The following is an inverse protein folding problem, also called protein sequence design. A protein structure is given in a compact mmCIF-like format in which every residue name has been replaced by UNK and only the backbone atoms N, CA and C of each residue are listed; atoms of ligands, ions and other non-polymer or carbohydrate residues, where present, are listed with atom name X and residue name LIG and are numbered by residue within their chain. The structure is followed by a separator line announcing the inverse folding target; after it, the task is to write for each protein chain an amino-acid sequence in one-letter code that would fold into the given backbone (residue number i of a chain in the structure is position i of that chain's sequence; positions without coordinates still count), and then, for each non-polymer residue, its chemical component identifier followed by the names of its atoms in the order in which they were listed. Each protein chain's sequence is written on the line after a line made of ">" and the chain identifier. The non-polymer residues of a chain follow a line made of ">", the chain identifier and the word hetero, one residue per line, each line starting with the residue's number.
data_IF_556722573303
#
_entry.id   IF_556722573303
#
_cell.length_a   1.000
_cell.length_b   1.000
_cell.length_c   1.000
_cell.angle_alpha   90.00
_cell.angle_beta   90.00
_cell.angle_gamma   90.00
#
_symmetry.space_group_name_H-M   'P 1'
#
loop_
_entity.id
_entity.type
_entity.pdbx_description
1 polymer ?
#
# COMPACT_ATOMS: atom_id res chain seq x y z
N UNK A 1 -18.61 -14.35 -34.58
CA UNK A 1 -18.04 -15.44 -33.87
C UNK A 1 -17.42 -14.32 -33.08
N UNK A 2 -17.73 -13.29 -32.22
CA UNK A 2 -16.42 -13.16 -31.32
C UNK A 2 -16.28 -13.81 -30.05
N UNK A 3 -15.33 -14.58 -30.37
CA UNK A 3 -15.20 -15.46 -28.59
C UNK A 3 -13.90 -14.29 -27.97
N UNK A 4 -14.11 -13.43 -27.19
CA UNK A 4 -13.68 -12.39 -26.45
C UNK A 4 -12.58 -13.54 -25.36
N UNK A 5 -11.16 -13.54 -26.20
CA UNK A 5 -10.05 -14.47 -25.73
C UNK A 5 -9.87 -13.61 -24.39
N UNK A 6 -10.53 -13.78 -22.85
CA UNK A 6 -10.08 -14.04 -22.10
C UNK A 6 -10.37 -15.70 -21.20
N UNK A 7 -9.08 -16.39 -20.48
CA UNK A 7 -9.57 -17.75 -19.90
C UNK A 7 -10.79 -17.55 -19.29
N UNK A 8 -11.79 -16.81 -19.26
CA UNK A 8 -12.77 -16.87 -18.28
C UNK A 8 -13.78 -17.65 -18.56
N UNK A 9 -14.65 -18.32 -17.98
CA UNK A 9 -15.57 -19.05 -18.27
C UNK A 9 -17.25 -18.09 -18.53
N UNK A 10 -18.06 -18.17 -19.62
CA UNK A 10 -18.75 -17.45 -19.87
C UNK A 10 -20.13 -17.41 -18.66
N UNK A 11 -20.66 -16.13 -18.34
CA UNK A 11 -21.71 -16.03 -17.56
C UNK A 11 -22.67 -16.84 -17.93
N UNK A 12 -23.55 -17.19 -16.69
CA UNK A 12 -24.98 -17.67 -16.57
C UNK A 12 -25.54 -17.52 -17.83
N UNK A 13 -26.07 -15.98 -17.97
CA UNK A 13 -26.62 -15.40 -18.59
C UNK A 13 -26.23 -15.42 -20.47
N UNK A 14 -24.81 -15.10 -20.43
CA UNK A 14 -23.81 -15.64 -21.77
C UNK A 14 -24.35 -16.92 -22.26
N UNK A 15 -24.33 -18.58 -21.21
CA UNK A 15 -24.46 -19.43 -21.78
C UNK A 15 -25.97 -19.77 -21.93
N UNK A 16 -26.98 -19.42 -21.54
CA UNK A 16 -28.49 -19.14 -21.77
C UNK A 16 -28.79 -17.93 -23.28
N UNK A 17 -28.04 -17.75 -23.20
CA UNK A 17 -28.20 -17.12 -24.65
C UNK A 17 -27.64 -17.86 -25.67
N UNK A 18 -26.58 -18.59 -25.47
CA UNK A 18 -25.75 -19.38 -26.31
C UNK A 18 -26.36 -20.39 -26.69
N UNK A 19 -27.05 -21.58 -25.77
CA UNK A 19 -28.20 -22.30 -25.62
C UNK A 19 -29.05 -22.35 -26.12
N UNK A 20 -30.31 -21.37 -25.29
CA UNK A 20 -31.55 -21.33 -25.61
C UNK A 20 -32.06 -19.61 -26.63
N UNK A 21 -31.24 -19.45 -27.29
CA UNK A 21 -31.58 -18.56 -28.81
C UNK A 21 -31.66 -19.17 -29.78
N UNK A 22 -32.17 -18.87 -31.00
CA UNK A 22 -32.77 -19.11 -32.26
C UNK A 22 -30.87 -18.53 -33.60
N UNK A 23 -31.12 -18.98 -34.20
CA UNK A 23 -30.09 -18.02 -35.22
C UNK A 23 -30.20 -17.08 -35.36
N UNK A 24 -30.88 -16.40 -35.32
CA UNK A 24 -32.11 -14.82 -35.27
C UNK A 24 -31.67 -14.04 -33.87
N UNK A 25 -30.59 -14.77 -33.51
CA UNK A 25 -30.96 -14.30 -31.76
C UNK A 25 -31.78 -14.21 -30.80
N UNK A 26 -32.86 -14.42 -31.42
CA UNK A 26 -34.12 -14.56 -30.35
C UNK A 26 -34.30 -15.51 -29.79
N UNK A 27 -34.71 -15.34 -28.27
CA UNK A 27 -34.73 -16.51 -27.56
C UNK A 27 -36.17 -17.77 -28.08
N UNK A 28 -35.44 -18.53 -27.57
CA UNK A 28 -36.83 -19.93 -27.55
C UNK A 28 -37.67 -19.99 -27.06
N UNK A 29 -37.97 -19.41 -25.91
CA UNK A 29 -38.24 -19.44 -24.39
C UNK A 29 -38.74 -18.04 -24.26
N UNK A 30 -39.58 -17.49 -23.86
CA UNK A 30 -40.03 -16.34 -22.92
C UNK A 30 -39.33 -16.12 -21.50
N UNK A 31 -39.35 -16.75 -21.07
CA UNK A 31 -38.78 -17.89 -19.63
C UNK A 31 -37.73 -17.11 -19.58
N UNK A 32 -36.77 -17.50 -20.43
CA UNK A 32 -35.26 -17.79 -20.37
C UNK A 32 -35.00 -16.35 -21.25
N UNK A 33 -35.85 -15.16 -21.70
CA UNK A 33 -35.58 -13.88 -21.99
C UNK A 33 -35.69 -12.97 -20.52
N UNK A 34 -36.69 -13.22 -19.85
CA UNK A 34 -37.74 -13.07 -18.81
C UNK A 34 -36.22 -12.96 -17.64
N UNK A 35 -35.67 -14.30 -17.28
CA UNK A 35 -34.23 -14.51 -16.28
C UNK A 35 -33.37 -13.70 -16.80
N UNK A 36 -32.68 -13.59 -18.14
CA UNK A 36 -31.94 -12.94 -18.64
C UNK A 36 -31.81 -11.49 -18.67
N UNK A 37 -32.88 -11.53 -18.67
CA UNK A 37 -33.36 -9.72 -18.42
C UNK A 37 -33.52 -9.04 -17.24
N UNK A 38 -33.73 -9.82 -16.37
CA UNK A 38 -34.33 -9.20 -14.99
C UNK A 38 -32.63 -9.50 -14.21
N UNK A 39 -31.86 -10.42 -14.41
CA UNK A 39 -30.16 -10.58 -13.76
C UNK A 39 -29.27 -9.61 -14.64
N UNK A 40 -29.44 -9.31 -15.51
CA UNK A 40 -28.59 -8.08 -16.32
C UNK A 40 -28.85 -7.31 -15.59
N UNK A 41 -30.31 -6.59 -15.82
CA UNK A 41 -30.94 -5.37 -15.18
C UNK A 41 -30.77 -4.60 -13.51
N UNK A 42 -30.56 -6.12 -12.40
CA UNK A 42 -29.92 -6.20 -11.00
C UNK A 42 -28.50 -6.08 -11.03
N UNK A 43 -28.01 -7.40 -11.76
CA UNK A 43 -26.21 -6.74 -11.92
C UNK A 43 -26.06 -5.33 -12.47
N UNK A 44 -26.52 -4.85 -13.18
CA UNK A 44 -26.25 -3.50 -13.58
C UNK A 44 -26.67 -2.74 -12.18
N UNK A 45 -27.99 -3.08 -11.65
CA UNK A 45 -27.50 -2.09 -10.04
C UNK A 45 -26.74 -2.35 -9.25
N UNK A 46 -26.59 -3.00 -8.80
CA UNK A 46 -25.30 -4.12 -7.82
C UNK A 46 -24.51 -2.94 -8.26
N UNK A 47 -23.52 -2.90 -9.75
CA UNK A 47 -22.48 -2.36 -9.83
C UNK A 47 -22.75 -0.66 -9.32
N UNK A 48 -23.81 -0.12 -9.25
CA UNK A 48 -23.65 1.22 -8.82
C UNK A 48 -23.72 1.34 -7.67
N UNK A 49 -24.09 0.67 -6.64
CA UNK A 49 -24.15 0.56 -4.97
C UNK A 49 -22.84 -0.35 -3.95
N UNK A 50 -21.50 -0.55 -4.65
CA UNK A 50 -20.66 -1.18 -4.92
C UNK A 50 -19.43 -0.12 -4.49
N UNK A 51 -19.16 0.99 -5.27
CA UNK A 51 -18.56 1.71 -5.25
C UNK A 51 -18.65 3.01 -4.09
N UNK A 52 -17.27 2.75 -3.64
CA UNK A 52 -17.04 4.33 -2.57
C UNK A 52 -17.90 5.14 -2.78
N UNK A 53 -18.35 6.28 -1.84
CA UNK A 53 -18.79 7.64 -2.10
C UNK A 53 -17.28 8.69 -2.91
N UNK A 54 -17.48 8.35 -4.14
CA UNK A 54 -15.74 9.00 -5.10
C UNK A 54 -16.31 8.73 -6.26
N UNK A 55 -17.52 9.24 -6.80
CA UNK A 55 -17.68 9.73 -8.46
C UNK A 55 -18.37 8.68 -9.04
N UNK A 56 -19.45 8.63 -9.78
CA UNK A 56 -20.57 8.06 -10.57
C UNK A 56 -19.72 7.69 -11.34
N UNK A 57 -18.83 6.66 -11.66
CA UNK A 57 -18.55 6.46 -13.17
C UNK A 57 -19.94 5.65 -14.40
N UNK A 58 -20.36 6.11 -14.79
CA UNK A 58 -21.06 5.44 -15.46
C UNK A 58 -20.94 4.58 -16.31
N UNK A 59 -21.34 3.47 -16.85
CA UNK A 59 -20.99 2.36 -17.82
C UNK A 59 -19.86 1.55 -17.26
N UNK A 60 -19.74 0.94 -16.31
CA UNK A 60 -19.22 -0.16 -15.92
C UNK A 60 -20.30 -1.52 -16.39
N UNK A 61 -19.63 -2.06 -17.44
CA UNK A 61 -20.38 -3.30 -17.57
C UNK A 61 -20.06 -4.33 -16.60
N UNK A 62 -21.40 -4.84 -15.93
CA UNK A 62 -21.43 -5.50 -14.55
C UNK A 62 -20.50 -7.12 -14.92
N UNK A 63 -20.01 -7.54 -13.69
CA UNK A 63 -19.04 -8.24 -13.44
C UNK A 63 -19.58 -9.73 -13.51
N UNK A 64 -19.23 -10.47 -14.51
CA UNK A 64 -19.39 -11.98 -14.89
C UNK A 64 -20.26 -12.77 -12.97
N UNK A 65 -19.48 -12.37 -12.05
CA UNK A 65 -19.65 -12.91 -11.06
C UNK A 65 -21.32 -11.95 -10.19
N UNK A 66 -21.54 -11.04 -10.89
CA UNK A 66 -22.44 -9.98 -10.25
C UNK A 66 -23.48 -10.34 -11.24
N UNK A 67 -23.21 -10.63 -12.73
CA UNK A 67 -24.33 -11.07 -13.74
C UNK A 67 -24.77 -12.46 -12.84
N UNK A 68 -24.16 -13.78 -13.13
CA UNK A 68 -23.91 -15.06 -12.07
C UNK A 68 -24.70 -14.92 -10.83
N UNK A 69 -24.88 -14.51 -10.15
CA UNK A 69 -25.20 -14.02 -8.69
C UNK A 69 -26.64 -13.59 -8.81
N UNK A 70 -26.99 -12.52 -9.53
CA UNK A 70 -28.28 -12.08 -9.97
C UNK A 70 -28.93 -13.30 -10.87
N UNK A 71 -28.57 -13.65 -11.88
CA UNK A 71 -29.51 -14.97 -12.52
C UNK A 71 -29.53 -16.07 -11.53
N UNK A 72 -28.91 -16.49 -11.11
CA UNK A 72 -29.40 -17.83 -9.72
C UNK A 72 -30.09 -17.05 -8.74
N UNK A 73 -30.29 -15.76 -8.02
CA UNK A 73 -31.15 -15.16 -7.53
C UNK A 73 -32.29 -15.19 -8.30
N UNK A 74 -32.56 -15.02 -9.20
CA UNK A 74 -33.58 -15.33 -10.54
C UNK A 74 -34.77 -16.71 -10.42
N UNK A 75 -33.37 -17.35 -10.23
CA UNK A 75 -33.90 -18.96 -11.23
C UNK A 75 -33.77 -19.70 -9.87
N UNK A 76 -33.97 -19.22 -8.37
CA UNK A 76 -34.52 -20.22 -6.94
C UNK A 76 -35.61 -20.55 -7.26
N UNK A 77 -36.84 -19.99 -7.58
CA UNK A 77 -38.24 -19.98 -7.68
C UNK A 77 -38.85 -21.32 -8.81
N UNK A 78 -37.75 -21.68 -10.07
CA UNK A 78 -37.70 -22.37 -10.43
C UNK A 78 -37.34 -23.95 -10.70
N UNK A 79 -36.12 -24.08 -9.91
CA UNK A 79 -35.79 -25.59 -9.74
C UNK A 79 -34.59 -25.59 -8.69
N UNK A 80 -34.48 -26.44 -7.88
CA UNK A 80 -33.78 -26.37 -6.50
C UNK A 80 -31.67 -26.49 -7.05
N UNK A 81 -31.84 -24.84 -7.16
CA UNK A 81 -30.81 -24.37 -7.61
C UNK A 81 -29.48 -25.78 -5.85
N UNK A 82 -28.19 -26.20 -6.43
CA UNK A 82 -27.59 -26.48 -5.36
C UNK A 82 -26.82 -25.33 -4.73
N UNK A 83 -27.14 -25.57 -3.37
CA UNK A 83 -26.54 -24.71 -2.25
C UNK A 83 -24.87 -24.11 -2.92
N UNK A 84 -24.42 -25.78 -3.20
CA UNK A 84 -22.97 -25.70 -3.31
C UNK A 84 -22.93 -24.30 -4.38
N UNK A 85 -23.16 -24.52 -5.61
CA UNK A 85 -23.15 -23.28 -6.80
C UNK A 85 -23.41 -21.80 -5.91
N UNK A 86 -24.46 -21.44 -5.17
CA UNK A 86 -24.23 -20.01 -4.18
C UNK A 86 -23.24 -19.28 -3.68
N UNK A 87 -22.62 -20.76 -2.76
CA UNK A 87 -21.71 -20.95 -1.66
C UNK A 87 -20.47 -20.52 -2.77
N UNK A 88 -20.61 -21.18 -3.73
CA UNK A 88 -18.76 -21.26 -4.22
C UNK A 88 -18.98 -19.92 -4.96
N UNK A 89 -20.15 -19.43 -5.49
CA UNK A 89 -20.06 -18.18 -6.13
C UNK A 89 -19.76 -16.81 -5.25
N UNK A 90 -20.60 -17.32 -3.53
CA UNK A 90 -20.09 -15.89 -2.99
C UNK A 90 -18.20 -16.21 -2.38
N UNK A 91 -17.88 -17.27 -2.53
CA UNK A 91 -16.73 -17.42 -2.13
C UNK A 91 -15.43 -16.67 -3.10
N UNK A 92 -15.93 -16.58 -4.56
CA UNK A 92 -15.10 -16.52 -5.72
C UNK A 92 -15.46 -14.86 -5.72
N UNK A 93 -16.11 -14.52 -5.24
CA UNK A 93 -16.60 -12.56 -4.74
C UNK A 93 -15.55 -12.56 -3.48
N UNK A 94 -15.74 -13.10 -2.66
CA UNK A 94 -14.79 -12.43 -1.42
C UNK A 94 -13.61 -13.03 -1.78
N UNK A 95 -13.24 -13.83 -2.42
CA UNK A 95 -11.71 -14.25 -3.07
C UNK A 95 -11.20 -12.75 -3.68
N UNK A 96 -11.59 -12.52 -4.71
CA UNK A 96 -11.71 -11.49 -5.73
C UNK A 96 -11.52 -9.52 -4.80
N UNK A 97 -12.47 -9.55 -3.57
CA UNK A 97 -12.35 -8.48 -2.73
C UNK A 97 -11.09 -8.99 -2.31
N UNK A 98 -10.76 -9.92 -1.47
CA UNK A 98 -9.52 -10.44 -0.71
C UNK A 98 -8.11 -9.52 -1.60
N UNK A 99 -8.39 -10.49 -2.98
CA UNK A 99 -7.41 -9.96 -3.96
C UNK A 99 -7.05 -8.37 -4.10
N UNK A 100 -8.41 -7.94 -4.43
CA UNK A 100 -8.00 -6.47 -4.40
C UNK A 100 -7.85 -5.58 -3.13
N UNK A 101 -8.34 -6.17 -1.93
CA UNK A 101 -7.44 -5.14 -0.65
C UNK A 101 -6.05 -5.71 -0.73
N UNK A 102 -5.90 -6.89 -0.40
CA UNK A 102 -4.38 -6.90 -0.89
C UNK A 102 -3.30 -6.06 -1.97
N UNK A 103 -3.98 -6.01 -2.52
CA UNK A 103 -3.30 -5.56 -3.63
C UNK A 103 -3.32 -4.08 -3.23
N UNK A 104 -4.45 -3.27 -2.46
CA UNK A 104 -4.14 -1.79 -1.95
C UNK A 104 -3.07 -1.70 -0.69
N UNK A 105 -3.02 -2.81 0.14
CA UNK A 105 -2.01 -2.86 1.19
C UNK A 105 -0.67 -3.37 0.81
N UNK A 106 -0.33 -3.76 -0.16
CA UNK A 106 0.78 -3.72 -0.73
C UNK A 106 1.39 -2.13 -1.43
N UNK A 107 0.67 -1.43 -2.25
CA UNK A 107 0.69 -0.29 -2.27
C UNK A 107 0.92 0.47 -1.43
N UNK A 108 0.17 0.60 0.21
CA UNK A 108 0.52 0.93 1.19
C UNK A 108 1.71 1.07 1.51
N UNK A 109 2.18 -0.23 1.57
CA UNK A 109 3.20 -0.56 2.56
C UNK A 109 4.27 -0.49 1.33
N UNK A 110 4.21 0.02 -0.29
CA UNK A 110 5.16 0.67 -0.87
C UNK A 110 5.95 2.06 -0.47
N UNK A 111 4.45 3.04 -0.45
CA UNK A 111 4.29 3.94 0.43
C UNK A 111 5.39 4.60 1.65
N UNK A 112 4.59 3.72 2.28
CA UNK A 112 5.40 3.82 3.79
C UNK A 112 6.88 3.44 3.56
N UNK A 113 7.29 2.33 2.79
CA UNK A 113 8.33 2.37 2.78
C UNK A 113 9.30 3.40 2.11
N UNK A 114 8.98 3.92 1.24
CA UNK A 114 9.55 5.59 0.69
C UNK A 114 9.81 6.16 1.76
N UNK A 115 8.48 6.76 2.28
CA UNK A 115 8.43 7.47 2.99
C UNK A 115 9.12 7.84 4.50
N UNK A 116 9.19 6.25 4.95
CA UNK A 116 10.41 6.11 5.69
C UNK A 116 11.96 6.08 5.59
N UNK A 117 12.02 6.18 3.72
CA UNK A 117 13.67 6.13 3.87
C UNK A 117 13.58 7.94 3.51
N UNK A 118 12.48 8.39 3.01
CA UNK A 118 12.61 10.10 3.43
C UNK A 118 13.13 10.58 4.82
N UNK A 119 12.41 10.07 5.39
CA UNK A 119 12.52 10.30 6.96
C UNK A 119 14.05 9.98 7.52
N UNK A 120 14.58 8.83 7.26
CA UNK A 120 15.87 8.83 7.07
C UNK A 120 16.92 9.91 6.92
N UNK A 121 16.73 9.91 5.41
CA UNK A 121 17.31 11.12 4.80
C UNK A 121 17.31 12.43 5.71
N UNK A 122 16.45 12.57 5.92
CA UNK A 122 16.17 14.53 6.59
C UNK A 122 16.93 13.75 8.06
N UNK A 123 16.65 13.33 9.08
CA UNK A 123 17.47 12.67 10.07
C UNK A 123 18.81 12.84 9.44
N UNK A 124 19.11 12.62 8.73
CA UNK A 124 20.60 12.61 8.50
C UNK A 124 21.22 14.09 7.95
N UNK A 125 20.77 14.77 7.83
CA UNK A 125 20.48 15.77 7.31
C UNK A 125 21.15 16.88 8.35
N UNK A 126 19.68 16.72 9.52
CA UNK A 126 19.59 17.42 10.81
C UNK A 126 20.80 17.13 11.41
N UNK A 127 21.12 15.35 11.54
CA UNK A 127 22.39 15.35 12.16
C UNK A 127 23.45 15.90 11.84
N UNK A 128 24.08 16.60 10.54
CA UNK A 128 25.49 17.64 9.79
C UNK A 128 25.00 18.64 10.54
N UNK A 129 23.39 19.20 9.72
CA UNK A 129 23.33 20.49 10.46
C UNK A 129 23.33 20.94 12.03
N UNK A 130 22.63 20.16 12.88
CA UNK A 130 23.47 20.06 14.12
C UNK A 130 25.02 19.76 14.70
N UNK A 131 25.80 19.33 13.64
CA UNK A 131 27.38 19.53 13.58
C UNK A 131 27.95 20.56 13.43
N UNK A 132 27.21 21.29 12.37
CA UNK A 132 28.01 22.41 11.90
C UNK A 132 27.83 23.36 12.65
N UNK A 133 26.28 23.55 13.47
CA UNK A 133 26.02 24.32 14.69
C UNK A 133 26.61 24.42 15.36
N UNK A 134 27.13 23.14 15.69
CA UNK A 134 28.06 23.36 17.29
C UNK A 134 29.31 23.12 16.96
N UNK A 135 29.73 23.73 15.46
CA UNK A 135 31.48 24.08 15.01
C UNK A 135 31.46 25.09 15.46
N UNK A 136 30.20 25.51 14.06
CA UNK A 136 30.38 27.29 14.01
C UNK A 136 30.23 28.00 15.86
N UNK A 137 29.46 27.11 16.89
CA UNK A 137 29.64 28.17 18.18
C UNK A 137 31.39 27.40 19.14
N UNK A 138 32.01 26.66 18.37
CA UNK A 138 33.13 26.11 19.21
C UNK A 138 33.84 27.69 18.50
N UNK A 139 34.05 27.48 17.27
CA UNK A 139 34.75 28.82 16.50
C UNK A 139 34.44 30.13 16.82
N UNK A 140 33.24 30.60 17.02
CA UNK A 140 32.98 31.80 17.76
C UNK A 140 33.24 32.10 19.48
N UNK A 141 33.76 30.86 19.97
CA UNK A 141 33.81 30.87 21.32
C UNK A 141 35.46 30.99 21.47
N UNK A 142 36.18 30.61 20.46
CA UNK A 142 37.63 30.82 20.36
C UNK A 142 37.71 32.10 20.19
N UNK A 143 37.35 32.53 18.89
CA UNK A 143 37.12 34.68 18.56
C UNK A 143 37.10 35.51 19.79
N UNK A 144 36.15 34.64 20.39
CA UNK A 144 35.82 35.50 21.74
C UNK A 144 36.93 35.34 23.30
N UNK A 145 37.46 34.48 23.06
CA UNK A 145 38.91 34.59 23.39
C UNK A 145 39.62 35.67 24.08
N UNK A 146 39.87 36.09 25.00
CA UNK A 146 40.64 37.33 25.10
C UNK A 146 42.00 36.86 24.91
N UNK A 147 42.93 37.97 24.78
CA UNK A 147 44.01 37.63 23.99
C UNK A 147 44.84 37.58 25.15
N UNK A 148 45.70 36.22 25.79
CA UNK A 148 46.51 35.83 26.69
C UNK A 148 48.02 36.77 26.75
N UNK A 149 47.84 37.67 27.71
CA UNK A 149 48.68 38.36 27.72
C UNK A 149 50.64 37.50 27.71
N UNK A 150 51.54 37.83 27.31
CA UNK A 150 52.82 36.91 26.99
C UNK A 150 52.86 36.46 28.75
N UNK A 151 53.14 35.65 29.05
CA UNK A 151 53.61 35.07 29.93
C UNK A 151 55.04 35.60 29.89
N UNK A 152 55.68 36.01 30.78
CA UNK A 152 56.91 36.46 31.22
C UNK A 152 58.06 35.40 31.20
N UNK A 153 59.15 34.98 30.32
CA UNK A 153 59.95 34.09 30.86
C UNK A 153 60.70 34.95 31.26
N UNK A 154 61.09 34.98 32.37
CA UNK A 154 62.11 35.32 33.36
C UNK A 154 62.47 34.76 34.98
N UNK A 155 62.64 33.37 34.25
CA UNK A 155 63.18 32.79 35.54
C UNK A 155 64.34 33.36 36.14
N UNK A 156 64.68 34.10 37.19
CA UNK A 156 65.63 34.68 37.54
C UNK A 156 66.09 33.49 38.36
N UNK A 157 67.17 32.95 38.18
CA UNK A 157 67.89 32.05 38.45
C UNK A 157 68.44 32.36 39.81
N UNK A 158 68.34 32.62 41.11
CA UNK A 158 69.10 33.20 42.27
C UNK A 158 69.38 31.47 42.76
N UNK A 159 70.48 31.08 42.41
CA UNK A 159 71.49 30.21 43.12
C UNK A 159 71.74 30.62 44.57
N UNK A 160 71.35 29.86 45.99
CA UNK A 160 72.36 29.54 46.98
C UNK A 160 72.41 27.83 47.57
N UNK A 161 73.37 27.60 47.90
CA UNK A 161 73.75 26.13 47.85
C UNK A 161 74.00 25.55 49.41
N UNK A 162 73.40 24.32 49.31
CA UNK A 162 73.34 23.69 50.40
C UNK A 162 73.56 22.15 49.83
N UNK A 163 74.66 21.64 50.39
CA UNK A 163 74.97 20.17 49.75
C UNK A 163 74.33 19.16 51.18
N UNK A 164 74.74 17.77 50.62
CA UNK A 164 75.26 16.85 50.93
C UNK A 164 74.54 16.01 51.52
N UNK A 165 73.89 14.51 51.89
CA UNK A 165 74.42 13.26 50.43
C UNK A 165 73.42 12.30 50.69
N UNK A 166 72.94 11.59 49.86
CA UNK A 166 72.48 10.29 49.93
C UNK A 166 72.83 9.18 50.45
N UNK A 167 71.79 8.50 51.22
CA UNK A 167 72.25 7.13 51.55
C UNK A 167 71.71 6.16 50.78
N UNK A 168 72.66 4.86 50.48
CA UNK A 168 72.37 4.00 49.33
C UNK A 168 70.90 3.01 48.88
N UNK A 169 71.07 1.95 47.92
CA UNK A 169 70.33 1.03 47.74
C UNK A 169 70.56 0.33 48.39
N UNK A 170 69.35 -0.60 49.08
CA UNK A 170 69.33 -1.98 49.21
C UNK A 170 68.10 -3.02 48.71
N UNK A 171 68.21 -3.50 47.84
CA UNK A 171 67.90 -4.80 47.49
C UNK A 171 66.28 -5.15 46.34
#
# INVERSE_FOLDING_TARGET
>A
MQASGSGEPPSYTALVRETHSRTDETFVDYHAEELVTQAEMEATQLSNTGGSLGSPSASSAPSRLMLNKAYLKGAVPSSRVPNGLVCNLELEMRVGGLETSLQNVTADVAGVKQDVAGVKQDVSNMRQEFAAIREAINQLLQTLRPPQAPTGQTSDQSQAPNGQPSPPNDI
#
